data_IF_619643151149
#
_entry.id   IF_619643151149
#
_cell.length_a   1.000
_cell.length_b   1.000
_cell.length_c   1.000
_cell.angle_alpha   90.00
_cell.angle_beta   90.00
_cell.angle_gamma   90.00
#
_symmetry.space_group_name_H-M   'P 1'
#
loop_
_entity.id
_entity.type
_entity.pdbx_description
1 polymer ?
#
# COMPACT_ATOMS: atom_id res chain seq x y z
N UNK A 1 8.02 -10.31 -0.58
CA UNK A 1 7.72 -9.05 -1.09
C UNK A 1 8.77 -7.87 -0.16
N UNK A 2 8.75 -7.46 0.78
CA UNK A 2 9.45 -6.44 1.52
C UNK A 2 11.14 -6.51 1.73
N UNK A 3 12.00 -7.22 1.41
CA UNK A 3 13.28 -7.42 1.18
C UNK A 3 13.68 -7.52 -0.42
N UNK A 4 12.61 -7.95 -1.10
CA UNK A 4 12.58 -7.69 -2.86
C UNK A 4 12.35 -6.42 -3.16
N UNK A 5 11.77 -5.34 -2.66
CA UNK A 5 11.50 -3.90 -2.76
C UNK A 5 12.67 -3.02 -2.51
N UNK A 6 12.98 -3.70 -0.83
CA UNK A 6 14.12 -3.08 -0.21
C UNK A 6 15.22 -2.53 -0.81
N UNK A 7 15.93 -3.85 -1.62
CA UNK A 7 17.12 -4.58 -2.28
C UNK A 7 17.14 -3.63 -3.64
N UNK A 8 15.87 -3.00 -4.40
CA UNK A 8 15.77 -2.10 -5.51
C UNK A 8 15.51 -0.74 -4.91
N UNK A 9 15.67 -0.59 -3.40
CA UNK A 9 15.78 0.97 -3.02
C UNK A 9 14.73 1.72 -2.53
N UNK A 10 13.46 1.06 -2.71
CA UNK A 10 12.17 1.11 -2.40
C UNK A 10 12.16 1.24 -1.25
N UNK A 11 11.93 2.44 -0.32
CA UNK A 11 11.60 2.66 1.31
C UNK A 11 10.26 1.91 1.49
N UNK A 12 10.23 0.71 2.56
CA UNK A 12 9.28 -0.16 2.61
C UNK A 12 9.41 -0.64 4.36
N UNK A 13 7.97 -0.28 5.05
CA UNK A 13 7.98 -0.56 6.63
C UNK A 13 6.69 -1.30 6.42
N UNK A 14 6.67 -2.48 7.17
CA UNK A 14 5.63 -3.28 7.67
C UNK A 14 4.88 -3.00 8.52
N UNK A 15 3.74 -3.15 8.71
CA UNK A 15 2.36 -3.25 10.02
C UNK A 15 3.17 -3.80 11.29
N UNK A 16 4.08 -5.04 10.92
CA UNK A 16 5.04 -5.40 11.98
C UNK A 16 5.53 -4.61 13.02
N UNK A 17 6.67 -4.14 11.84
CA UNK A 17 7.59 -3.15 11.89
C UNK A 17 7.27 -1.74 12.66
N UNK A 18 5.68 -1.36 12.72
CA UNK A 18 4.96 -0.59 13.16
C UNK A 18 4.72 -1.13 14.63
N UNK A 19 4.39 -2.08 15.12
CA UNK A 19 3.60 -2.55 16.04
C UNK A 19 2.44 -2.26 15.70
N UNK A 20 1.84 -2.61 14.69
CA UNK A 20 0.28 -2.46 14.26
C UNK A 20 -0.66 -3.43 13.73
N UNK A 21 -0.31 -4.60 14.16
CA UNK A 21 -0.85 -6.06 13.81
C UNK A 21 -1.91 -6.35 14.46
N UNK A 22 -2.52 -5.21 15.18
CA UNK A 22 -3.55 -6.05 16.68
C UNK A 22 -4.63 -4.81 15.77
N UNK A 23 -4.64 -3.50 14.99
CA UNK A 23 -4.86 -2.73 14.34
C UNK A 23 -5.96 -2.30 13.57
N UNK A 24 -7.07 -1.66 13.85
CA UNK A 24 -8.51 -1.67 12.60
C UNK A 24 -7.50 -1.06 11.12
N UNK A 25 -8.03 -1.62 10.11
CA UNK A 25 -7.72 -0.84 8.88
C UNK A 25 -7.62 0.57 8.86
N UNK A 26 -8.16 1.30 9.24
CA UNK A 26 -8.44 2.23 9.22
C UNK A 26 -7.48 3.24 9.88
N UNK A 27 -7.10 2.89 10.85
CA UNK A 27 -5.51 3.07 11.52
C UNK A 27 -4.58 3.15 10.58
N UNK A 28 -4.64 1.74 9.85
CA UNK A 28 -3.22 1.64 8.61
C UNK A 28 -3.33 2.35 8.01
N UNK A 29 -4.81 3.01 7.47
CA UNK A 29 -4.50 3.94 5.92
C UNK A 29 -4.40 5.35 7.17
N UNK A 30 -4.93 5.79 8.42
CA UNK A 30 -4.57 6.92 8.89
C UNK A 30 -2.91 7.05 9.19
N UNK A 31 -2.08 6.11 9.70
CA UNK A 31 -1.29 6.42 9.65
C UNK A 31 -0.10 6.51 8.53
N UNK A 32 -0.48 5.32 7.74
CA UNK A 32 0.37 5.53 6.56
C UNK A 32 -0.35 6.74 5.94
N UNK A 33 -0.94 7.58 6.01
CA UNK A 33 -1.36 9.21 5.03
C UNK A 33 -0.60 10.08 6.06
N UNK A 34 -0.12 9.75 7.45
CA UNK A 34 0.40 10.81 7.93
C UNK A 34 2.11 10.54 8.19
N UNK A 35 2.42 9.31 7.33
CA UNK A 35 3.46 9.35 6.67
C UNK A 35 3.80 9.51 5.52
N UNK A 36 3.04 9.89 4.33
CA UNK A 36 2.98 9.69 3.05
C UNK A 36 3.50 8.27 2.60
N UNK A 37 2.66 7.56 3.25
CA UNK A 37 2.92 6.15 2.26
C UNK A 37 1.44 5.54 1.51
N UNK A 38 1.90 5.21 0.72
CA UNK A 38 0.80 3.83 0.20
C UNK A 38 0.90 2.65 0.81
N UNK A 39 -0.58 2.25 0.73
CA UNK A 39 -1.09 1.13 1.73
C UNK A 39 -1.09 -0.48 0.78
N UNK A 40 0.05 -0.98 0.69
CA UNK A 40 -0.20 -2.40 -0.32
C UNK A 40 -0.77 -3.35 0.82
N UNK A 41 -2.12 -3.45 -0.35
CA UNK A 41 -2.97 -4.82 0.75
C UNK A 41 -3.26 -5.48 -0.51
N UNK A 42 -3.76 -7.23 -0.01
CA UNK A 42 -5.02 -8.05 -0.27
C UNK A 42 -6.18 -8.20 0.07
N UNK A 43 -6.77 -7.21 1.33
CA UNK A 43 -7.59 -7.66 2.06
C UNK A 43 -8.65 -6.15 1.31
N UNK A 44 -9.88 -6.90 0.60
CA UNK A 44 -10.95 -6.08 -0.17
C UNK A 44 -11.39 -5.00 1.20
N UNK A 45 -11.34 -5.39 2.25
CA UNK A 45 -12.06 -4.32 3.28
C UNK A 45 -11.07 -2.61 3.49
N UNK A 46 -9.93 -2.76 2.80
CA UNK A 46 -9.74 -1.26 2.26
C UNK A 46 -10.07 -0.40 1.14
N UNK A 47 -10.78 -1.40 0.39
CA UNK A 47 -11.49 -0.54 -0.73
C UNK A 47 -12.35 -0.42 -0.19
N UNK A 48 -13.13 -0.63 0.90
CA UNK A 48 -14.74 -0.40 1.65
C UNK A 48 -14.70 0.70 2.34
N UNK A 49 -12.97 0.94 2.76
CA UNK A 49 -12.73 2.37 3.62
C UNK A 49 -12.40 3.37 2.63
N UNK A 50 -11.85 2.97 1.45
CA UNK A 50 -11.92 3.99 0.36
C UNK A 50 -13.34 4.37 0.13
N UNK A 51 -14.03 3.44 -0.43
CA UNK A 51 -14.89 3.83 -0.96
C UNK A 51 -16.10 4.70 -0.02
N UNK A 52 -15.81 4.56 1.14
CA UNK A 52 -16.92 5.48 2.21
C UNK A 52 -15.86 6.74 2.78
N UNK A 53 -15.23 6.82 1.65
CA UNK A 53 -14.86 8.43 2.05
C UNK A 53 -13.38 8.69 3.03
N UNK A 54 -12.60 7.52 3.23
CA UNK A 54 -11.32 7.68 4.22
C UNK A 54 -10.92 8.31 3.59
N UNK A 55 -10.12 9.35 4.36
CA UNK A 55 -8.78 9.58 3.76
C UNK A 55 -7.61 9.33 3.69
N UNK A 56 -6.69 8.68 2.20
CA UNK A 56 -5.60 7.99 2.80
C UNK A 56 -4.64 8.76 1.88
N UNK A 57 -2.93 8.13 2.00
CA UNK A 57 -2.40 9.01 0.93
C UNK A 57 -2.11 7.80 -0.22
N UNK A 58 -3.25 6.55 -0.77
CA UNK A 58 -3.14 5.60 -1.60
C UNK A 58 -3.33 4.51 -1.38
N UNK A 59 -3.81 3.51 -2.21
CA UNK A 59 -3.68 1.82 -1.48
C UNK A 59 -3.47 1.27 -2.99
N UNK A 60 -2.10 0.83 -3.19
CA UNK A 60 -2.03 -0.04 -3.86
C UNK A 60 -2.56 -1.94 -3.75
N UNK A 61 -3.71 -2.28 -4.44
CA UNK A 61 -4.54 -3.22 -3.89
C UNK A 61 -4.28 -4.41 -5.22
N UNK A 62 -3.46 -5.36 -4.39
CA UNK A 62 -3.39 -6.85 -5.45
C UNK A 62 -4.42 -7.88 -5.24
N UNK A 63 -4.58 -8.38 -6.35
CA UNK A 63 -5.51 -9.27 -6.45
C UNK A 63 -5.19 -10.43 -5.37
N UNK A 64 -5.89 -11.14 -5.39
CA UNK A 64 -5.69 -12.42 -4.55
C UNK A 64 -5.38 -13.40 -5.64
N UNK A 65 -3.86 -14.10 -5.03
CA UNK A 65 -3.77 -15.23 -6.12
C UNK A 65 -2.87 -14.75 -7.00
N UNK A 66 -2.62 -13.15 -7.09
CA UNK A 66 -1.43 -13.01 -7.78
C UNK A 66 -0.11 -13.50 -7.86
N UNK A 67 0.88 -13.76 -8.59
CA UNK A 67 2.28 -14.29 -8.24
C UNK A 67 3.14 -13.32 -7.83
N UNK A 68 4.18 -13.63 -6.79
CA UNK A 68 4.63 -12.58 -6.17
C UNK A 68 5.91 -11.81 -7.08
N UNK A 69 5.95 -12.41 -8.16
CA UNK A 69 7.03 -11.63 -9.12
C UNK A 69 6.18 -10.54 -9.76
N UNK A 70 5.28 -10.79 -10.19
CA UNK A 70 4.16 -10.14 -10.86
C UNK A 70 3.62 -8.53 -9.81
N UNK A 71 3.66 -8.85 -8.60
CA UNK A 71 3.52 -7.97 -7.52
C UNK A 71 4.73 -6.98 -7.15
N UNK A 72 6.17 -8.42 -7.18
CA UNK A 72 6.93 -7.10 -7.42
C UNK A 72 6.94 -6.07 -8.67
N UNK A 73 7.20 -6.40 -9.77
CA UNK A 73 7.11 -5.76 -10.92
C UNK A 73 6.67 -4.87 -11.01
N UNK A 74 5.01 -5.11 -10.44
CA UNK A 74 3.93 -3.90 -10.43
C UNK A 74 3.86 -2.66 -9.74
N UNK A 75 4.68 -3.09 -8.66
CA UNK A 75 4.99 -1.81 -7.21
C UNK A 75 6.18 -1.27 -7.87
N UNK A 76 7.16 -1.50 -8.46
CA UNK A 76 8.41 -1.58 -8.71
C UNK A 76 7.81 -0.01 -10.36
N UNK A 77 6.91 -0.32 -10.94
CA UNK A 77 6.82 0.12 -12.02
C UNK A 77 5.65 1.70 -11.36
N UNK A 78 4.82 1.17 -10.44
CA UNK A 78 3.83 2.27 -9.61
C UNK A 78 5.08 3.12 -8.71
N UNK A 79 5.90 2.90 -8.52
CA UNK A 79 7.01 3.45 -7.72
C UNK A 79 7.82 4.77 -8.52
N UNK A 80 7.63 3.99 -10.09
CA UNK A 80 8.84 4.71 -10.48
C UNK A 80 8.46 5.44 -11.89
N UNK A 81 6.55 6.00 -11.78
CA UNK A 81 6.29 6.05 -12.35
C UNK A 81 4.82 7.15 -11.59
N UNK A 82 4.78 7.08 -10.18
CA UNK A 82 3.72 7.32 -9.23
C UNK A 82 4.48 8.40 -8.44
N UNK A 83 4.41 9.66 -7.59
CA UNK A 83 4.41 9.95 -6.76
C UNK A 83 3.47 9.82 -5.89
N UNK A 84 3.53 9.84 -4.58
CA UNK A 84 3.06 9.93 -2.92
C UNK A 84 2.05 10.76 -3.61
N UNK A 85 1.90 12.14 -3.76
CA UNK A 85 1.24 12.94 -4.50
C UNK A 85 -0.33 12.46 -5.64
N UNK A 86 0.92 11.97 -6.77
CA UNK A 86 -0.27 11.20 -7.55
C UNK A 86 -1.20 10.20 -6.70
N UNK A 87 -0.57 9.62 -5.86
CA UNK A 87 -1.76 8.55 -4.96
C UNK A 87 -3.07 9.18 -4.24
N UNK A 88 -2.39 10.24 -4.12
CA UNK A 88 -3.69 10.60 -3.12
C UNK A 88 -4.87 10.41 -2.93
N UNK A 89 -5.42 9.56 -2.06
CA UNK A 89 -7.29 9.02 -2.10
C UNK A 89 -7.69 8.24 -3.65
N UNK A 90 -6.07 7.44 -3.65
CA UNK A 90 -6.07 6.63 -5.06
C UNK A 90 -6.00 5.31 -5.11
N UNK A 91 -6.32 4.78 -5.37
CA UNK A 91 -6.32 2.83 -5.66
C UNK A 91 -6.14 2.49 -7.39
N UNK A 92 -5.16 2.08 -7.22
CA UNK A 92 -4.38 1.18 -8.06
C UNK A 92 -4.03 -0.60 -7.63
N UNK A 93 -4.75 -0.61 -9.43
CA UNK A 93 -5.17 -1.98 -8.88
C UNK A 93 -4.02 -2.74 -9.44
N UNK A 94 -3.31 -3.80 -8.98
CA UNK A 94 -2.51 -4.49 -9.17
C UNK A 94 -2.25 -6.04 -9.70
#
# INVERSE_FOLDING_TARGET
MTEGLRRRGVDVITVQELGLQAVEDARHLERAAQDGRVVVTQDADFLRLHASGLLHQGIAYVHQQTPMSHILRSLMLLHDVLSSDDMVRHVEFL
#
